data_IF_445681329867
#
_entry.id   IF_445681329867
#
_cell.length_a   1.000
_cell.length_b   1.000
_cell.length_c   1.000
_cell.angle_alpha   90.00
_cell.angle_beta   90.00
_cell.angle_gamma   90.00
#
_symmetry.space_group_name_H-M   'P 1'
#
loop_
_entity.id
_entity.type
_entity.pdbx_description
1 polymer ?
#
# COMPACT_ATOMS: atom_id res chain seq x y z
N UNK A 1 -8.59 28.82 3.10
CA UNK A 1 -8.51 30.54 2.65
C UNK A 1 -7.74 30.12 0.94
N UNK A 2 -6.85 29.43 1.38
CA UNK A 2 -5.70 29.08 0.09
C UNK A 2 -6.41 28.66 -1.27
N UNK A 3 -7.65 27.91 -1.00
CA UNK A 3 -8.93 27.31 -1.75
C UNK A 3 -9.39 28.25 -2.88
N UNK A 4 -9.99 29.34 -2.00
CA UNK A 4 -10.94 30.13 -2.92
C UNK A 4 -9.93 31.25 -4.00
N UNK A 5 -8.25 31.14 -3.71
CA UNK A 5 -8.00 31.73 -4.68
C UNK A 5 -7.25 31.07 -6.13
N UNK A 6 -7.23 29.58 -5.90
CA UNK A 6 -7.17 28.29 -6.98
C UNK A 6 -8.71 27.91 -7.94
N UNK A 7 -9.17 28.35 -9.03
CA UNK A 7 -9.84 28.13 -9.72
C UNK A 7 -9.61 26.78 -10.10
N UNK A 8 -10.69 25.72 -10.23
CA UNK A 8 -10.15 24.53 -10.47
C UNK A 8 -9.47 23.56 -9.43
N UNK A 9 -8.65 23.49 -8.53
CA UNK A 9 -8.02 23.25 -7.64
C UNK A 9 -9.16 22.42 -6.60
N UNK A 10 -9.24 21.25 -6.37
CA UNK A 10 -9.40 20.43 -5.06
C UNK A 10 -7.73 19.47 -4.31
N UNK A 11 -8.99 19.75 -3.22
CA UNK A 11 -8.17 18.93 -2.41
C UNK A 11 -8.64 17.16 -1.89
N UNK A 12 -7.70 16.22 -2.37
CA UNK A 12 -8.22 14.84 -2.46
C UNK A 12 -7.59 13.79 -1.78
N UNK A 13 -7.97 13.49 -1.10
CA UNK A 13 -6.84 12.41 0.00
C UNK A 13 -7.17 11.12 -1.25
N UNK A 14 -5.55 11.01 -1.60
CA UNK A 14 -4.75 10.16 -2.65
C UNK A 14 -3.81 9.56 -1.95
N UNK A 15 -3.32 7.92 -2.87
CA UNK A 15 -1.81 8.05 -2.65
C UNK A 15 -0.68 8.96 -3.32
N UNK A 16 0.14 8.71 -2.54
CA UNK A 16 1.65 9.66 -2.72
C UNK A 16 2.33 9.07 -2.86
N UNK A 17 3.24 9.24 -3.43
CA UNK A 17 5.24 8.86 -3.64
C UNK A 17 5.84 9.64 -2.48
N UNK A 18 6.12 9.50 -1.25
CA UNK A 18 6.43 10.53 0.15
C UNK A 18 8.10 10.07 0.14
N UNK A 19 8.90 11.02 0.26
CA UNK A 19 10.07 10.73 0.80
C UNK A 19 10.23 11.20 2.15
N UNK A 20 10.43 10.34 3.17
CA UNK A 20 10.70 10.18 4.25
C UNK A 20 11.92 11.29 4.45
N UNK A 21 12.90 11.37 3.78
CA UNK A 21 14.30 11.72 4.25
C UNK A 21 13.96 13.51 3.56
N UNK A 22 13.74 13.66 2.20
CA UNK A 22 13.13 15.10 2.00
C UNK A 22 11.69 15.48 2.67
N UNK A 23 11.14 14.83 3.22
CA UNK A 23 9.99 15.36 4.04
C UNK A 23 8.81 16.37 2.87
N UNK A 24 8.57 15.62 1.71
CA UNK A 24 7.74 15.75 0.59
C UNK A 24 6.91 14.77 -0.16
N UNK A 25 5.96 15.27 -0.90
CA UNK A 25 5.65 14.34 -1.65
C UNK A 25 6.02 14.37 -3.35
N UNK A 26 6.34 13.31 -3.81
CA UNK A 26 7.04 13.72 -5.42
C UNK A 26 6.01 12.98 -6.48
N UNK A 27 6.20 13.59 -7.57
CA UNK A 27 5.53 13.05 -8.90
C UNK A 27 5.80 11.94 -9.12
N UNK A 28 5.22 11.03 -10.03
CA UNK A 28 6.00 9.83 -10.66
C UNK A 28 7.17 9.73 -11.23
N UNK A 29 6.94 11.22 -12.11
CA UNK A 29 8.12 11.96 -12.92
C UNK A 29 9.37 11.87 -11.63
N UNK A 30 9.37 12.24 -10.67
CA UNK A 30 10.33 12.27 -10.05
C UNK A 30 10.66 10.97 -9.01
N UNK A 31 10.33 9.97 -9.35
CA UNK A 31 11.01 8.83 -8.59
C UNK A 31 11.28 7.87 -9.89
N UNK A 32 12.24 7.31 -9.53
CA UNK A 32 13.02 6.53 -10.21
C UNK A 32 13.19 4.85 -9.52
N UNK A 33 12.96 3.62 -10.75
CA UNK A 33 12.61 2.48 -9.89
C UNK A 33 13.85 1.98 -10.52
N UNK A 34 14.14 1.03 -9.34
CA UNK A 34 15.47 0.22 -9.37
C UNK A 34 15.10 -1.26 -8.60
N UNK A 35 15.66 -2.15 -9.28
CA UNK A 35 15.51 -3.78 -8.51
C UNK A 35 16.42 -3.56 -7.80
N UNK A 36 15.91 -4.33 -6.41
CA UNK A 36 16.87 -4.04 -5.03
C UNK A 36 16.62 -5.73 -4.31
N UNK A 37 17.25 -6.54 -4.22
CA UNK A 37 17.39 -7.63 -3.64
C UNK A 37 16.68 -7.67 -2.47
N UNK A 38 15.67 -8.28 -2.06
CA UNK A 38 14.90 -8.32 -0.51
C UNK A 38 14.37 -9.83 -0.88
N UNK A 39 13.61 -9.96 0.18
CA UNK A 39 12.68 -11.88 0.23
C UNK A 39 10.99 -11.45 0.16
N UNK A 40 10.98 -12.79 0.03
CA UNK A 40 8.90 -12.68 -0.05
C UNK A 40 8.89 -13.49 1.24
N UNK A 41 8.18 -12.62 2.54
CA UNK A 41 8.14 -13.46 3.27
C UNK A 41 6.73 -14.17 3.15
N UNK A 42 6.66 -15.54 3.86
CA UNK A 42 5.32 -16.34 3.60
C UNK A 42 4.78 -16.31 5.24
N UNK A 43 3.56 -15.66 5.63
CA UNK A 43 3.16 -15.69 7.13
C UNK A 43 1.68 -16.23 6.98
N UNK A 44 1.59 -16.63 7.76
CA UNK A 44 -0.21 -17.36 8.50
C UNK A 44 -1.12 -16.43 9.09
N UNK A 45 -2.03 -16.42 8.70
CA UNK A 45 -2.94 -15.75 10.03
C UNK A 45 -4.04 -16.58 10.15
N UNK A 46 -4.19 -17.27 11.31
CA UNK A 46 -5.17 -18.02 11.44
C UNK A 46 -6.69 -17.02 11.61
N UNK A 47 -7.42 -18.38 10.93
CA UNK A 47 -8.76 -17.95 10.87
C UNK A 47 -9.56 -17.91 12.22
N UNK A 48 -10.56 -16.94 12.48
CA UNK A 48 -10.78 -17.01 13.98
C UNK A 48 -11.91 -18.16 14.10
N UNK A 49 -12.78 -18.91 13.32
CA UNK A 49 -13.19 -20.26 13.44
C UNK A 49 -12.65 -21.09 13.75
N UNK A 50 -11.20 -20.81 13.88
CA UNK A 50 -10.05 -22.33 14.19
C UNK A 50 -10.27 -23.73 13.01
N UNK A 51 -10.73 -22.64 11.87
CA UNK A 51 -10.50 -24.07 10.72
C UNK A 51 -9.69 -23.87 10.22
N UNK A 52 -8.34 -23.53 10.32
CA UNK A 52 -6.88 -23.07 9.40
C UNK A 52 -6.41 -21.97 9.25
N UNK A 53 -5.68 -21.90 9.13
CA UNK A 53 -5.04 -20.30 8.39
C UNK A 53 -5.04 -20.13 7.24
N UNK A 54 -4.76 -18.80 6.65
CA UNK A 54 -4.75 -18.30 5.31
C UNK A 54 -3.23 -18.16 4.95
N UNK A 55 -2.62 -18.37 4.40
CA UNK A 55 -1.24 -17.87 4.36
C UNK A 55 -0.88 -16.68 3.29
N UNK A 56 -0.23 -15.77 3.67
CA UNK A 56 -0.64 -14.54 2.61
C UNK A 56 1.33 -14.28 2.59
N UNK A 57 1.48 -13.80 1.35
CA UNK A 57 3.32 -13.29 0.83
C UNK A 57 3.32 -11.78 0.73
N UNK A 58 4.15 -11.49 0.91
CA UNK A 58 4.75 -9.85 1.55
C UNK A 58 6.01 -9.59 1.40
N UNK A 59 6.34 -8.46 0.67
CA UNK A 59 7.51 -7.87 0.76
C UNK A 59 8.25 -7.18 1.44
N UNK A 60 7.07 -6.53 2.16
CA UNK A 60 7.14 -5.37 3.25
C UNK A 60 6.39 -6.17 4.56
N UNK A 61 7.16 -6.95 5.65
CA UNK A 61 6.37 -6.96 6.96
C UNK A 61 5.83 -6.14 7.78
N UNK A 62 7.22 -4.48 7.57
CA UNK A 62 6.80 -3.82 8.20
C UNK A 62 5.61 -3.14 7.94
N UNK A 63 4.74 -3.42 7.13
CA UNK A 63 3.34 -2.35 7.36
C UNK A 63 2.11 -3.28 7.12
N UNK A 64 2.72 -5.19 7.75
CA UNK A 64 1.73 -5.93 8.31
C UNK A 64 0.48 -4.96 9.30
N UNK A 65 1.53 -4.32 10.57
CA UNK A 65 0.70 -3.72 12.03
C UNK A 65 -0.67 -3.05 11.07
N UNK A 66 -0.91 -2.31 10.01
CA UNK A 66 -1.63 -1.47 9.57
C UNK A 66 -2.15 -2.64 8.48
N UNK A 67 -2.37 -3.80 8.72
CA UNK A 67 -3.40 -4.85 7.24
C UNK A 67 -4.78 -4.67 8.15
N UNK A 68 -5.76 -4.42 7.32
CA UNK A 68 -7.11 -4.42 7.97
C UNK A 68 -8.24 -5.27 6.98
N UNK A 69 -7.43 -5.89 6.01
CA UNK A 69 -8.36 -7.05 5.50
C UNK A 69 -7.32 -8.54 5.13
N UNK A 70 -8.01 -9.41 4.58
CA UNK A 70 -7.21 -10.14 3.39
C UNK A 70 -7.97 -10.18 1.98
N UNK A 71 -8.30 -9.72 1.01
CA UNK A 71 -8.59 -10.36 -0.18
C UNK A 71 -8.23 -11.28 -1.23
N UNK A 72 -8.98 -11.98 -1.57
CA UNK A 72 -8.91 -13.36 -2.04
C UNK A 72 -9.55 -13.03 -3.73
N UNK A 73 -9.72 -13.96 -4.94
CA UNK A 73 -10.34 -13.76 -5.75
C UNK A 73 -12.30 -14.60 -5.58
N UNK A 74 -12.92 -14.53 -5.58
CA UNK A 74 -13.88 -14.60 -5.46
C UNK A 74 -14.06 -16.03 -6.58
N UNK A 75 -13.26 -16.31 -7.16
CA UNK A 75 -13.59 -17.61 -8.49
C UNK A 75 -12.96 -18.77 -8.34
N UNK A 76 -11.83 -18.17 -7.10
CA UNK A 76 -10.91 -19.02 -6.90
C UNK A 76 -11.32 -20.29 -5.40
N UNK A 77 -11.73 -21.29 -6.32
CA UNK A 77 -12.15 -22.67 -5.72
C UNK A 77 -11.44 -23.04 -4.03
N UNK A 78 -10.30 -22.88 -4.17
CA UNK A 78 -9.35 -22.59 -3.01
C UNK A 78 -9.62 -22.20 -1.71
N UNK A 79 -10.03 -20.54 -1.83
CA UNK A 79 -10.51 -19.38 -0.99
C UNK A 79 -11.82 -18.84 -0.74
N UNK A 80 -12.70 -19.25 -1.98
CA UNK A 80 -14.59 -18.77 -2.20
C UNK A 80 -14.48 -18.89 -0.72
N UNK A 81 -14.70 -20.24 0.03
CA UNK A 81 -15.41 -20.92 1.07
C UNK A 81 -14.64 -20.09 2.34
N UNK A 82 -14.00 -18.93 2.20
CA UNK A 82 -13.73 -17.97 3.12
C UNK A 82 -13.95 -16.69 3.33
N UNK A 83 -14.12 -16.11 2.32
CA UNK A 83 -15.19 -15.08 1.68
C UNK A 83 -16.45 -14.60 3.08
N UNK A 84 -15.88 -13.63 3.76
CA UNK A 84 -16.76 -13.22 4.57
C UNK A 84 -16.81 -13.67 5.76
N UNK A 85 -15.81 -14.44 6.18
CA UNK A 85 -14.76 -15.10 7.52
C UNK A 85 -14.11 -13.71 7.80
N UNK A 86 -13.47 -14.12 9.18
CA UNK A 86 -11.94 -13.40 9.85
C UNK A 86 -11.52 -14.56 9.95
N UNK A 87 -10.07 -13.46 9.98
CA UNK A 87 -8.67 -13.91 10.42
C UNK A 87 -8.25 -12.63 11.80
N UNK A 88 -7.05 -13.68 12.05
CA UNK A 88 -7.03 -12.72 13.31
C UNK A 88 -5.25 -12.29 12.58
N UNK A 89 -4.74 -10.80 12.25
CA UNK A 89 -3.78 -10.33 12.14
C UNK A 89 -2.25 -10.69 13.36
N UNK A 90 -1.46 -11.36 12.73
CA UNK A 90 -0.24 -11.76 14.10
C UNK A 90 0.39 -10.61 14.38
N UNK A 91 0.81 -10.68 15.71
CA UNK A 91 1.25 -9.65 16.60
C UNK A 91 0.68 -8.59 17.17
N UNK A 92 -0.56 -8.15 16.41
CA UNK A 92 -1.18 -7.26 16.56
C UNK A 92 -2.56 -8.08 17.37
N UNK A 93 -2.86 -9.11 17.09
CA UNK A 93 -3.53 -9.92 17.34
C UNK A 93 -5.56 -8.89 17.58
N UNK A 94 -5.49 -8.27 16.22
CA UNK A 94 -6.85 -7.79 15.83
C UNK A 94 -7.21 -8.29 14.68
N UNK A 95 -8.88 -8.98 14.37
CA UNK A 95 -9.53 -9.49 13.75
C UNK A 95 -9.56 -8.69 12.55
N UNK A 96 -9.32 -9.40 11.47
CA UNK A 96 -9.69 -8.45 10.15
C UNK A 96 -10.51 -9.31 8.97
N UNK A 97 -11.39 -9.10 8.21
CA UNK A 97 -12.28 -9.64 7.55
C UNK A 97 -11.48 -9.69 6.47
N UNK A 98 -11.72 -11.23 5.35
CA UNK A 98 -12.00 -11.35 4.40
C UNK A 98 -12.20 -11.52 3.05
N UNK A 99 -12.23 -10.37 1.85
CA UNK A 99 -13.05 -9.73 1.58
C UNK A 99 -12.76 -11.03 0.20
N UNK A 100 -14.04 -10.54 -0.99
CA UNK A 100 -13.31 -11.39 -2.56
C UNK A 100 -13.53 -10.10 -3.23
N UNK A 101 -12.17 -10.52 -4.03
CA UNK A 101 -12.08 -8.91 -4.92
C UNK A 101 -11.67 -9.74 -6.31
N UNK A 102 -11.65 -9.12 -7.53
CA UNK A 102 -10.71 -9.71 -8.62
C UNK A 102 -9.66 -9.57 -9.12
N UNK A 103 -9.19 -8.48 -8.27
CA UNK A 103 -7.74 -7.76 -8.34
C UNK A 103 -6.69 -8.76 -7.67
N UNK A 104 -7.12 -10.01 -6.96
CA UNK A 104 -6.61 -11.21 -6.47
C UNK A 104 -6.22 -11.74 -7.56
N UNK A 105 -5.44 -12.29 -8.34
CA UNK A 105 -4.86 -12.74 -9.34
C UNK A 105 -5.00 -14.71 -8.76
N UNK A 106 -5.75 -15.40 -9.48
CA UNK A 106 -5.91 -16.55 -9.59
C UNK A 106 -4.36 -17.28 -9.95
N UNK A 107 -4.22 -18.34 -8.89
CA UNK A 107 -2.40 -18.81 -9.10
C UNK A 107 -1.43 -18.20 -9.15
N UNK A 108 -1.54 -16.64 -8.59
CA UNK A 108 -0.46 -15.71 -8.34
C UNK A 108 -0.03 -16.11 -7.18
N UNK A 109 1.43 -15.95 -6.57
CA UNK A 109 2.07 -16.17 -4.98
C UNK A 109 1.05 -17.18 -4.34
N UNK A 110 0.58 -16.83 -3.18
CA UNK A 110 -0.30 -17.98 -2.72
C UNK A 110 -1.93 -17.48 -2.68
N UNK A 111 -2.58 -16.76 -3.59
CA UNK A 111 -4.05 -16.51 -4.00
C UNK A 111 -4.69 -15.41 -3.07
N UNK A 112 -3.79 -15.61 -1.65
CA UNK A 112 -4.15 -14.37 -0.95
C UNK A 112 -3.39 -13.40 -0.88
N UNK A 113 -4.25 -12.09 -0.40
CA UNK A 113 -3.30 -11.04 -1.16
C UNK A 113 -4.11 -10.47 0.93
N UNK A 114 -2.64 -9.37 1.52
CA UNK A 114 -3.08 -8.71 2.68
C UNK A 114 -3.13 -7.23 1.90
N UNK A 115 -4.37 -6.37 2.75
CA UNK A 115 -4.28 -5.22 2.38
C UNK A 115 -4.53 -4.41 3.10
N UNK A 116 -3.56 -3.39 3.09
CA UNK A 116 -2.71 -2.53 3.62
C UNK A 116 -3.20 -1.06 3.10
N UNK A 117 -4.44 -0.49 3.08
CA UNK A 117 -5.01 0.51 2.32
C UNK A 117 -4.32 2.20 2.75
N UNK A 118 -3.46 2.13 3.75
CA UNK A 118 -2.91 3.26 4.31
C UNK A 118 -1.37 3.44 3.37
N UNK A 119 -0.65 2.09 2.67
CA UNK A 119 0.74 2.15 2.02
C UNK A 119 0.98 1.22 0.93
N UNK A 120 -0.12 1.22 0.14
CA UNK A 120 -0.37 0.23 -0.98
C UNK A 120 -1.39 1.05 -1.79
N UNK A 121 -1.48 1.95 -3.37
CA UNK A 121 -2.31 1.84 -3.60
C UNK A 121 -3.29 1.48 -4.17
N UNK A 122 -2.97 -0.11 -4.64
CA UNK A 122 -3.64 -0.63 -4.88
C UNK A 122 -4.54 -1.48 -3.83
N UNK A 123 -4.28 -1.68 -2.82
CA UNK A 123 -4.52 -1.67 -1.32
C UNK A 123 -5.83 -0.92 -1.06
N UNK A 124 -5.40 0.52 -1.46
CA UNK A 124 -6.57 1.63 -0.69
C UNK A 124 -7.65 1.64 -2.01
N UNK A 125 -7.66 1.43 -3.49
CA UNK A 125 -8.65 1.11 -4.09
C UNK A 125 -9.58 -0.09 -3.60
N UNK A 126 -9.04 -1.07 -3.44
CA UNK A 126 -9.64 -2.34 -2.66
C UNK A 126 -10.23 -2.13 -1.16
N UNK A 127 -9.32 -0.95 -0.31
CA UNK A 127 -10.40 -0.84 0.65
C UNK A 127 -11.26 0.04 0.28
N UNK A 128 -11.29 0.71 -0.49
CA UNK A 128 -12.58 1.80 -1.02
C UNK A 128 -14.08 1.19 -1.21
N UNK A 129 -13.77 -0.34 -2.19
CA UNK A 129 -14.61 -1.20 -2.77
C UNK A 129 -15.04 -1.74 -1.17
N UNK A 130 -14.57 -2.12 -0.50
CA UNK A 130 -14.99 -2.91 0.92
C UNK A 130 -14.84 -2.00 2.43
N UNK A 131 -14.89 -1.31 1.95
CA UNK A 131 -15.30 0.01 3.75
C UNK A 131 -13.91 -0.36 4.08
N UNK A 132 -13.01 -0.57 4.12
CA UNK A 132 -11.53 -1.33 4.68
C UNK A 132 -11.17 -0.16 5.86
N UNK A 133 -10.91 -0.39 7.10
CA UNK A 133 -10.06 1.16 7.76
C UNK A 133 -8.72 1.25 7.18
N UNK A 134 -8.47 2.53 7.21
CA UNK A 134 -7.38 2.86 6.98
C UNK A 134 -6.51 3.37 7.74
N UNK A 135 -5.50 2.26 8.57
CA UNK A 135 -4.37 2.44 9.11
C UNK A 135 -2.78 2.82 8.98
N UNK A 136 -3.15 3.92 9.03
CA UNK A 136 -1.09 4.49 8.77
C UNK A 136 0.03 3.83 10.10
N UNK A 137 0.82 3.11 9.79
CA UNK A 137 1.83 2.61 10.60
C UNK A 137 3.23 3.20 10.22
N UNK A 138 3.48 3.76 8.99
CA UNK A 138 4.60 4.56 8.99
C UNK A 138 4.34 5.98 9.03
N UNK A 139 5.40 6.78 9.68
CA UNK A 139 5.26 8.17 10.02
C UNK A 139 5.87 8.79 8.72
N UNK A 140 5.86 10.22 8.80
CA UNK A 140 6.66 10.82 7.44
C UNK A 140 8.09 11.21 7.78
N UNK A 141 8.48 10.96 8.18
CA UNK A 141 10.07 10.71 8.90
C UNK A 141 10.53 9.09 8.61
N UNK A 142 9.85 8.39 7.84
CA UNK A 142 9.69 6.68 8.06
C UNK A 142 10.04 5.82 9.13
N UNK A 143 9.78 6.15 10.48
CA UNK A 143 9.69 5.63 11.42
C UNK A 143 8.13 5.00 11.87
N UNK A 144 7.90 3.85 12.17
CA UNK A 144 7.04 3.67 13.01
C UNK A 144 6.17 4.32 13.43
N UNK A 145 4.81 4.64 13.42
CA UNK A 145 4.26 5.45 14.39
C UNK A 145 3.30 4.67 15.64
N UNK A 146 2.40 5.14 16.75
CA UNK A 146 2.01 4.60 17.62
C UNK A 146 0.67 3.47 17.07
N UNK A 147 0.17 3.63 15.99
CA UNK A 147 -0.42 2.27 15.27
C UNK A 147 0.33 1.03 15.11
N UNK A 148 2.14 0.95 15.03
CA UNK A 148 2.82 0.11 15.10
C UNK A 148 3.25 -0.93 16.30
N UNK A 149 2.11 -0.50 17.47
CA UNK A 149 2.36 -0.91 18.64
C UNK A 149 3.91 -1.57 19.62
N UNK A 150 4.11 -2.24 19.46
CA UNK A 150 5.09 -2.84 20.46
C UNK A 150 7.09 -1.86 19.26
N UNK A 151 6.36 -1.89 18.19
CA UNK A 151 7.22 -1.28 17.32
C UNK A 151 7.63 0.31 16.98
N UNK A 152 6.76 1.05 17.82
CA UNK A 152 6.55 2.06 17.82
C UNK A 152 8.03 2.99 18.27
N UNK A 153 8.48 4.10 16.99
CA UNK A 153 9.53 4.80 17.09
C UNK A 153 10.44 4.00 16.33
N UNK A 154 10.78 2.63 15.94
CA UNK A 154 11.94 2.44 15.43
C UNK A 154 11.65 2.40 13.92
N UNK A 155 12.83 2.84 13.02
CA UNK A 155 13.25 2.93 11.68
C UNK A 155 12.52 1.46 11.17
N UNK A 156 11.82 2.19 9.69
CA UNK A 156 11.16 0.44 9.00
C UNK A 156 11.74 -0.27 8.67
N UNK A 157 12.89 -0.21 8.36
CA UNK A 157 14.00 -1.33 7.98
C UNK A 157 14.55 -1.88 9.42
N UNK A 158 15.07 -1.38 10.44
CA UNK A 158 14.71 -2.29 11.56
C UNK A 158 13.32 -2.70 12.24
N UNK A 159 12.40 -2.24 12.20
CA UNK A 159 11.30 -2.83 12.26
C UNK A 159 11.03 -3.96 10.86
N UNK A 160 11.23 -3.86 10.35
CA UNK A 160 11.14 -5.04 9.26
C UNK A 160 11.96 -6.46 9.46
N UNK A 161 13.12 -6.00 10.20
CA UNK A 161 13.77 -7.48 11.03
C UNK A 161 13.10 -8.01 12.53
N UNK A 162 12.69 -7.08 13.02
CA UNK A 162 12.29 -7.51 14.15
C UNK A 162 10.88 -7.97 14.08
N UNK A 163 10.00 -7.35 13.12
CA UNK A 163 8.70 -7.99 13.21
C UNK A 163 9.30 -9.54 12.42
N UNK A 164 10.02 -9.73 11.69
CA UNK A 164 10.16 -11.02 10.75
C UNK A 164 10.97 -12.24 12.18
N UNK A 165 11.51 -11.51 12.89
CA UNK A 165 12.19 -12.33 13.91
C UNK A 165 10.60 -13.03 15.12
N UNK A 166 9.87 -11.67 15.21
CA UNK A 166 8.51 -12.16 15.93
C UNK A 166 7.83 -13.26 15.55
N UNK A 167 7.31 -12.76 14.31
CA UNK A 167 6.88 -14.07 13.68
C UNK A 167 7.22 -15.17 13.45
N UNK A 168 8.64 -15.43 13.06
CA UNK A 168 9.67 -16.53 13.75
C UNK A 168 9.21 -17.16 15.30
N UNK A 169 9.58 -16.59 16.03
CA UNK A 169 9.81 -17.40 17.23
C UNK A 169 7.47 -17.58 17.68
N UNK A 170 6.96 -16.60 17.06
CA UNK A 170 5.23 -17.05 17.83
C UNK A 170 5.25 -18.01 16.50
N UNK A 171 6.05 -18.54 15.54
CA UNK A 171 5.71 -19.83 14.55
C UNK A 171 4.71 -19.25 13.60
N UNK A 172 4.65 -17.68 12.86
CA UNK A 172 3.33 -17.78 12.21
C UNK A 172 4.24 -17.26 10.84
N UNK A 173 5.80 -17.65 10.69
CA UNK A 173 6.53 -17.57 9.71
C UNK A 173 7.01 -18.80 8.91
N UNK A 174 5.95 -19.05 8.14
CA UNK A 174 6.57 -20.64 7.50
C UNK A 174 7.73 -20.62 6.58
N UNK A 175 8.45 -19.44 5.64
CA UNK A 175 9.41 -19.59 4.76
C UNK A 175 9.35 -18.16 4.42
N UNK A 176 10.78 -17.75 4.20
CA UNK A 176 11.36 -16.66 3.30
C UNK A 176 11.78 -17.42 1.85
N UNK A 177 11.97 -16.35 0.57
CA UNK A 177 12.54 -16.38 -0.31
C UNK A 177 13.02 -15.59 -0.72
N UNK A 178 14.17 -15.66 -1.87
CA UNK A 178 14.87 -14.55 -2.11
C UNK A 178 13.73 -14.06 -3.07
N UNK A 179 13.70 -12.72 -3.67
CA UNK A 179 12.90 -11.86 -4.31
C UNK A 179 13.41 -10.49 -4.59
N UNK A 180 13.29 -10.19 -5.84
CA UNK A 180 14.08 -9.30 -5.80
C UNK A 180 12.92 -7.92 -7.15
N UNK A 181 12.60 -6.97 -6.19
CA UNK A 181 11.02 -6.34 -6.64
C UNK A 181 11.95 -5.01 -6.76
N UNK A 182 10.92 -3.93 -7.39
CA UNK A 182 11.30 -3.06 -8.42
C UNK A 182 10.92 -2.03 -6.98
N UNK A 183 12.04 -1.37 -6.46
CA UNK A 183 11.29 0.18 -5.47
C UNK A 183 11.72 1.42 -5.82
N UNK A 184 10.96 2.00 -5.66
CA UNK A 184 10.67 3.60 -6.27
C UNK A 184 12.19 4.18 -5.07
N UNK A 185 12.85 5.25 -5.71
CA UNK A 185 13.73 5.94 -5.11
C UNK A 185 13.71 7.54 -5.12
N UNK A 186 13.84 8.36 -4.67
CA UNK A 186 13.76 9.76 -4.54
C UNK A 186 14.93 10.26 -5.54
N UNK A 187 14.45 11.33 -6.98
CA UNK A 187 15.58 11.99 -7.55
C UNK A 187 16.48 12.73 -6.90
N UNK A 188 16.09 12.97 -6.14
CA UNK A 188 16.70 14.21 -5.29
C UNK A 188 18.06 13.68 -4.37
N UNK A 189 17.74 12.63 -3.17
CA UNK A 189 18.23 11.61 -2.06
C UNK A 189 18.29 10.43 -2.52
N UNK A 190 17.69 9.80 -3.39
CA UNK A 190 18.32 8.31 -3.51
C UNK A 190 18.11 7.59 -1.94
N UNK A 191 16.93 8.28 -1.40
CA UNK A 191 16.40 6.92 -0.29
C UNK A 191 14.98 7.13 -1.01
N UNK A 192 14.85 5.50 -0.41
CA UNK A 192 13.47 4.65 -0.52
C UNK A 192 11.83 5.46 -0.39
N UNK A 193 11.08 5.62 -1.54
CA UNK A 193 10.05 6.31 -1.54
C UNK A 193 8.99 5.76 -0.90
N UNK A 194 8.42 5.80 -0.27
CA UNK A 194 7.24 5.54 0.83
C UNK A 194 5.40 5.65 0.23
N UNK A 195 4.98 4.96 -0.60
CA UNK A 195 3.48 5.21 -0.77
C UNK A 195 2.73 5.38 0.55
N UNK A 196 2.13 7.06 0.49
CA UNK A 196 1.63 7.42 1.57
C UNK A 196 0.22 7.88 1.36
N UNK A 197 -1.17 7.35 2.33
CA UNK A 197 -2.14 8.42 1.92
C UNK A 197 -2.29 9.72 2.53
N UNK A 198 -2.34 10.85 1.73
CA UNK A 198 -2.70 11.79 2.29
C UNK A 198 -3.10 12.70 1.38
N UNK A 199 -3.25 14.07 2.10
CA UNK A 199 -4.20 15.06 1.57
C UNK A 199 -3.65 16.05 0.81
N UNK A 200 -3.43 15.98 -0.78
CA UNK A 200 -2.71 16.82 -1.59
C UNK A 200 -3.66 17.71 -2.44
N UNK A 201 -2.70 18.51 -2.97
CA UNK A 201 -3.73 19.67 -3.92
C UNK A 201 -3.71 18.91 -5.20
N UNK A 202 -5.11 19.03 -5.98
CA UNK A 202 -5.32 18.51 -7.42
C UNK A 202 -5.43 19.88 -8.55
N UNK A 203 -5.45 19.75 -9.31
CA UNK A 203 -6.06 20.89 -10.37
C UNK A 203 -6.97 20.00 -11.21
N UNK A 204 -8.33 20.55 -11.29
CA UNK A 204 -9.00 19.96 -12.25
C UNK A 204 -8.49 20.02 -13.58
N UNK A 205 -8.45 19.18 -14.29
CA UNK A 205 -7.47 19.75 -15.81
C UNK A 205 -8.28 19.76 -16.80
N UNK A 206 -8.96 18.74 -16.59
CA UNK A 206 -10.47 18.59 -17.82
C UNK A 206 -11.61 19.75 -18.13
N UNK A 207 -11.93 21.12 -17.29
CA UNK A 207 -12.41 22.32 -17.35
C UNK A 207 -11.76 23.00 -18.10
N UNK A 208 -10.43 22.79 -17.65
CA UNK A 208 -9.21 24.43 -18.22
C UNK A 208 -8.41 23.24 -19.71
N UNK A 209 -8.52 21.94 -19.58
CA UNK A 209 -7.83 21.85 -21.26
C UNK A 209 -8.99 21.85 -22.25
N UNK A 210 -10.11 21.69 -21.76
CA UNK A 210 -12.05 21.90 -22.48
C UNK A 210 -11.53 23.33 -23.34
N UNK A 211 -11.22 24.31 -22.28
CA UNK A 211 -10.92 25.73 -23.23
C UNK A 211 -9.88 25.71 -24.23
N UNK A 212 -8.77 25.29 -23.49
CA UNK A 212 -7.34 25.58 -23.99
C UNK A 212 -7.06 24.79 -25.46
N UNK A 213 -7.89 23.32 -25.17
CA UNK A 213 -7.30 22.59 -26.55
C UNK A 213 -7.73 23.16 -28.39
N UNK A 214 -8.95 23.82 -27.91
CA UNK A 214 -9.59 24.41 -29.64
C UNK A 214 -8.86 25.85 -29.93
N UNK A 215 -8.20 26.31 -29.31
CA UNK A 215 -7.05 27.26 -29.48
C UNK A 215 -5.46 26.82 -29.44
N UNK A 216 -5.08 25.94 -29.05
CA UNK A 216 -4.22 24.80 -29.33
C UNK A 216 -4.30 24.67 -31.30
N UNK A 217 -5.32 24.05 -31.10
CA UNK A 217 -5.48 23.59 -32.69
C UNK A 217 -5.46 24.89 -33.91
N UNK A 218 -5.81 25.80 -33.46
CA UNK A 218 -6.70 27.01 -34.45
C UNK A 218 -5.03 27.36 -34.11
N UNK A 219 -4.06 27.84 -33.13
CA UNK A 219 -3.18 29.15 -33.03
C UNK A 219 -1.93 28.15 -32.88
N UNK A 220 -1.44 27.04 -32.67
CA UNK A 220 -0.33 26.23 -32.95
C UNK A 220 -0.13 25.86 -34.45
N UNK A 221 -0.85 25.91 -35.07
CA UNK A 221 -0.27 25.43 -36.23
C UNK A 221 0.83 25.36 -36.67
N UNK A 222 2.22 24.87 -37.10
CA UNK A 222 3.80 24.97 -37.55
C UNK A 222 3.41 25.40 -38.43
N UNK A 223 4.05 26.46 -39.58
CA UNK A 223 3.79 27.10 -40.84
C UNK A 223 4.65 25.60 -41.28
N UNK A 224 4.11 24.50 -42.32
CA UNK A 224 4.76 23.99 -43.19
C UNK A 224 5.71 24.61 -43.53
#
# INVERSE_FOLDING_TARGET
>A
EISECLVGSEMCIRDSNWCPHCLTALSDAEVEYTDKPGNLWYVRYPLTDGSGDIVIATTRPETMMGDTGVAVNPEDEKFKHLIGKTCILPIMNREIPIVGDEYCEIGFGTGAVKMTPAHDPNDFEVGLRHNLEVIRVIADDGTINENGGPYNGMDRYECRKAIVKDLEEQGYLIKAEPYSHNVGTCYRCHNDVEPLISAQWFVKMAPLAKEAIPVSYTHLTLPT
#
